data_IF_734810758260
#
_entry.id   IF_734810758260
#
_cell.length_a   1.000
_cell.length_b   1.000
_cell.length_c   1.000
_cell.angle_alpha   90.00
_cell.angle_beta   90.00
_cell.angle_gamma   90.00
#
_symmetry.space_group_name_H-M   'P 1'
#
loop_
_entity.id
_entity.type
_entity.pdbx_description
1 polymer ?
#
# COMPACT_ATOMS: atom_id res chain seq x y z
N UNK A 1 -0.42 3.37 18.02
CA UNK A 1 0.21 4.40 16.63
C UNK A 1 1.31 5.17 17.52
N UNK A 2 1.97 4.92 16.29
CA UNK A 2 3.37 5.57 16.60
C UNK A 2 3.42 7.32 16.17
N UNK A 3 3.90 8.20 17.09
CA UNK A 3 3.80 9.28 16.39
C UNK A 3 4.86 10.19 15.90
N UNK A 4 4.71 10.63 14.75
CA UNK A 4 5.30 11.16 13.66
C UNK A 4 4.70 12.88 13.84
N UNK A 5 6.19 13.50 13.74
CA UNK A 5 6.70 15.23 13.59
C UNK A 5 6.73 15.36 11.86
N UNK A 6 5.62 16.37 11.98
CA UNK A 6 6.23 16.71 10.64
C UNK A 6 6.48 18.52 10.59
N UNK A 7 7.03 19.09 9.49
CA UNK A 7 7.45 20.42 9.16
C UNK A 7 6.90 20.54 8.01
N UNK A 8 6.09 22.01 7.89
CA UNK A 8 5.81 22.57 6.51
C UNK A 8 5.67 23.80 6.90
N UNK A 9 5.32 24.63 5.94
CA UNK A 9 5.49 26.21 5.90
C UNK A 9 3.60 26.62 6.73
N UNK A 10 3.99 27.53 7.81
CA UNK A 10 2.69 27.63 8.63
C UNK A 10 1.28 27.82 8.06
N UNK A 11 1.50 28.73 6.88
CA UNK A 11 1.01 29.43 5.81
C UNK A 11 -0.33 27.75 5.40
N UNK A 12 0.59 26.82 5.28
CA UNK A 12 0.28 25.27 4.84
C UNK A 12 -0.57 24.36 5.54
N UNK A 13 -0.24 25.27 6.56
CA UNK A 13 -0.62 24.34 8.11
C UNK A 13 -2.14 25.05 8.40
N UNK A 14 -2.47 25.87 8.29
CA UNK A 14 -3.54 27.12 8.44
C UNK A 14 -4.87 26.47 7.44
N UNK A 15 -3.90 26.66 6.09
CA UNK A 15 -4.99 26.62 5.01
C UNK A 15 -5.84 25.26 5.15
N UNK A 16 -4.65 23.87 5.58
CA UNK A 16 -5.25 22.76 5.18
C UNK A 16 -5.96 22.72 6.70
N UNK A 17 -5.96 23.07 7.75
CA UNK A 17 -6.80 23.20 8.92
C UNK A 17 -8.46 23.92 8.94
N UNK A 18 -8.09 24.76 8.15
CA UNK A 18 -9.37 25.43 7.37
C UNK A 18 -9.97 24.70 6.88
N UNK A 19 -9.66 23.95 5.73
CA UNK A 19 -9.94 22.97 4.82
C UNK A 19 -10.99 21.47 5.18
N UNK A 20 -9.89 21.23 6.56
CA UNK A 20 -10.26 20.16 7.14
C UNK A 20 -11.93 20.42 8.20
N UNK A 21 -11.85 21.54 8.27
CA UNK A 21 -12.81 22.02 9.40
C UNK A 21 -14.47 22.47 8.17
N UNK A 22 -13.88 22.60 7.24
CA UNK A 22 -15.36 22.76 6.31
C UNK A 22 -15.81 21.57 6.14
N UNK A 23 -14.50 20.42 5.86
CA UNK A 23 -15.21 19.14 5.52
C UNK A 23 -15.76 18.12 7.25
N UNK A 24 -15.79 19.15 8.28
CA UNK A 24 -16.05 18.42 9.25
C UNK A 24 -15.52 17.25 9.87
N UNK A 25 -14.05 17.44 9.40
CA UNK A 25 -12.74 16.55 10.25
C UNK A 25 -11.54 17.11 10.44
N UNK A 26 -10.69 16.06 10.67
CA UNK A 26 -9.24 17.29 11.27
C UNK A 26 -8.33 17.27 10.52
N UNK A 27 -7.47 18.13 10.11
CA UNK A 27 -5.87 17.74 9.79
C UNK A 27 -5.03 16.36 9.71
N UNK A 28 -5.03 15.69 11.01
CA UNK A 28 -4.34 14.60 11.50
C UNK A 28 -5.21 13.53 10.84
N UNK A 29 -6.35 13.65 10.78
CA UNK A 29 -7.21 12.99 9.90
C UNK A 29 -7.58 12.44 8.56
N UNK A 30 -7.32 13.80 7.99
CA UNK A 30 -7.00 13.60 6.25
C UNK A 30 -5.08 13.11 6.30
N UNK A 31 -4.55 13.23 7.27
CA UNK A 31 -3.01 13.06 7.15
C UNK A 31 -3.32 11.30 7.03
N UNK A 32 -3.92 11.01 8.13
CA UNK A 32 -3.83 9.44 8.06
C UNK A 32 -4.53 8.39 6.90
N UNK A 33 -5.51 9.19 6.66
CA UNK A 33 -6.71 8.93 4.99
C UNK A 33 -5.20 8.63 3.98
N UNK A 34 -4.71 9.70 3.92
CA UNK A 34 -3.62 10.26 2.96
C UNK A 34 -2.37 8.92 2.96
N UNK A 35 -1.84 8.69 4.31
CA UNK A 35 -0.78 7.65 4.60
C UNK A 35 -1.49 6.13 4.27
N UNK A 36 -3.08 5.68 4.34
CA UNK A 36 -3.29 4.87 3.96
C UNK A 36 -3.39 4.35 2.62
N UNK A 37 -3.93 5.81 1.56
CA UNK A 37 -3.98 5.85 0.25
C UNK A 37 -2.63 5.92 0.04
N UNK A 38 -1.70 6.10 0.04
CA UNK A 38 -0.01 5.81 -0.52
C UNK A 38 -0.15 4.36 -0.04
N UNK A 39 0.26 4.04 1.02
CA UNK A 39 0.33 2.61 1.44
C UNK A 39 -0.58 1.38 0.83
N UNK A 40 -1.75 1.80 0.30
CA UNK A 40 -2.54 0.69 -1.15
C UNK A 40 -2.14 0.81 -1.77
N UNK A 41 -1.55 2.17 -2.41
CA UNK A 41 -0.86 2.23 -3.71
C UNK A 41 0.55 1.21 -3.70
N UNK A 42 1.40 1.53 -2.72
CA UNK A 42 2.60 0.14 -3.10
C UNK A 42 1.93 -0.69 -2.60
N UNK A 43 0.89 -1.44 -2.25
CA UNK A 43 1.34 -2.61 -1.89
C UNK A 43 0.18 -3.04 -3.52
N UNK A 44 -0.93 -2.29 -3.76
CA UNK A 44 -1.11 -2.65 -5.33
C UNK A 44 -0.38 -2.97 -6.66
N UNK A 45 0.36 -1.73 -6.37
CA UNK A 45 1.75 -2.57 -7.30
C UNK A 45 2.89 -2.99 -7.06
N UNK A 46 2.76 -3.72 -5.80
CA UNK A 46 3.80 -4.51 -5.56
C UNK A 46 3.23 -5.97 -5.83
N UNK A 47 1.83 -6.16 -5.28
CA UNK A 47 1.08 -7.54 -5.59
C UNK A 47 1.20 -7.46 -7.36
N UNK A 48 0.91 -6.50 -8.53
CA UNK A 48 0.74 -6.65 -9.35
C UNK A 48 1.50 -7.11 -10.24
N UNK A 49 2.59 -6.86 -9.56
CA UNK A 49 4.33 -6.94 -10.08
C UNK A 49 4.27 -8.32 -9.72
N UNK A 50 4.17 -8.78 -8.62
CA UNK A 50 4.23 -10.35 -8.15
C UNK A 50 3.80 -11.28 -8.94
N UNK A 51 2.35 -11.09 -9.33
CA UNK A 51 0.88 -11.60 -9.89
C UNK A 51 1.48 -11.70 -11.49
N UNK A 52 1.74 -10.58 -11.83
CA UNK A 52 2.54 -11.04 -13.39
C UNK A 52 3.78 -11.49 -13.49
N UNK A 53 4.86 -11.69 -12.54
CA UNK A 53 5.99 -12.13 -12.73
C UNK A 53 5.15 -13.72 -12.44
N UNK A 54 4.53 -14.50 -11.54
CA UNK A 54 3.76 -15.57 -11.24
C UNK A 54 3.40 -16.32 -12.67
N UNK A 55 2.56 -15.17 -13.76
CA UNK A 55 1.74 -15.45 -14.82
C UNK A 55 2.85 -15.84 -15.75
N UNK A 56 4.06 -14.45 -16.19
CA UNK A 56 5.24 -15.10 -17.08
C UNK A 56 6.25 -16.12 -17.30
N UNK A 57 6.07 -16.76 -15.63
CA UNK A 57 6.51 -18.04 -15.15
C UNK A 57 5.82 -19.20 -15.39
N UNK A 58 4.43 -19.52 -15.22
CA UNK A 58 3.96 -20.43 -15.44
C UNK A 58 3.48 -20.92 -16.59
N UNK A 59 3.59 -19.27 -17.81
CA UNK A 59 3.21 -19.57 -18.74
C UNK A 59 4.22 -19.88 -19.81
N UNK A 60 5.48 -20.08 -19.04
CA UNK A 60 7.01 -20.82 -19.38
C UNK A 60 6.90 -22.39 -19.06
N UNK A 61 6.67 -22.29 -18.00
CA UNK A 61 6.95 -23.60 -17.05
C UNK A 61 6.02 -24.72 -17.24
N UNK A 62 6.08 -25.38 -17.88
CA UNK A 62 5.23 -26.69 -17.89
C UNK A 62 6.00 -27.44 -17.38
N UNK A 63 5.29 -27.73 -15.70
CA UNK A 63 5.76 -28.96 -14.66
C UNK A 63 5.50 -30.80 -15.41
N UNK A 64 4.48 -29.88 -16.25
CA UNK A 64 4.09 -31.77 -16.76
C UNK A 64 3.28 -32.38 -15.15
N UNK A 65 2.91 -32.10 -14.32
CA UNK A 65 2.36 -32.23 -13.68
C UNK A 65 1.97 -31.59 -11.88
N UNK A 66 0.89 -31.27 -11.11
CA UNK A 66 0.68 -30.72 -10.16
C UNK A 66 1.64 -31.42 -8.97
N UNK A 67 1.92 -30.44 -8.34
CA UNK A 67 3.11 -31.18 -6.99
C UNK A 67 2.33 -31.35 -5.66
N UNK A 68 2.33 -31.33 -4.83
CA UNK A 68 1.78 -31.50 -3.27
C UNK A 68 2.29 -30.88 -2.73
N UNK A 69 1.43 -30.12 -1.92
CA UNK A 69 1.88 -29.28 -0.48
C UNK A 69 3.32 -29.68 -0.02
N UNK A 70 3.46 -31.32 0.34
CA UNK A 70 4.48 -31.66 1.01
C UNK A 70 5.33 -32.19 0.37
N UNK A 71 5.33 -32.18 -1.20
CA UNK A 71 6.24 -32.09 -1.92
C UNK A 71 7.23 -31.10 -1.91
N UNK A 72 6.17 -29.70 -2.26
CA UNK A 72 6.94 -28.54 -2.33
C UNK A 72 7.61 -28.03 -1.36
N UNK A 73 7.87 -28.46 0.29
CA UNK A 73 8.45 -28.29 1.09
C UNK A 73 9.51 -29.41 1.93
N UNK A 74 9.63 -30.33 1.07
CA UNK A 74 10.81 -31.17 1.27
C UNK A 74 12.30 -30.33 1.09
N UNK A 75 13.47 -30.41 1.47
CA UNK A 75 14.28 -30.17 1.85
C UNK A 75 15.12 -31.03 2.24
#
# INVERSE_FOLDING_TARGET
>A
MKNITLSAHEDLIENARAEARVRKTTLNQMFRDWLEEISAHKERGRQAQVDALFDRVLERVDAGRKFTREEMNER
#
